data_IF_145956460387
#
_entry.id   IF_145956460387
#
_cell.length_a   1.000
_cell.length_b   1.000
_cell.length_c   1.000
_cell.angle_alpha   90.00
_cell.angle_beta   90.00
_cell.angle_gamma   90.00
#
_symmetry.space_group_name_H-M   'P 1'
#
loop_
_entity.id
_entity.type
_entity.pdbx_description
1 polymer ?
#
# COMPACT_ATOMS: atom_id res chain seq x y z
N UNK A 1 3.70 -15.67 -8.50
CA UNK A 1 2.81 -14.65 -6.96
C UNK A 1 2.45 -13.37 -7.08
N UNK A 2 3.17 -12.46 -7.54
CA UNK A 2 3.19 -11.00 -7.71
C UNK A 2 1.49 -10.79 -8.92
N UNK A 3 1.70 -12.09 -10.08
CA UNK A 3 0.37 -11.62 -11.01
C UNK A 3 -0.60 -11.72 -10.61
N UNK A 4 -1.30 -12.46 -9.46
CA UNK A 4 -2.88 -12.87 -9.20
C UNK A 4 -3.01 -11.48 -8.38
N UNK A 5 -1.92 -10.66 -7.90
CA UNK A 5 -2.76 -8.95 -6.79
C UNK A 5 -2.44 -8.38 -8.11
N UNK A 6 -1.84 -8.36 -8.93
CA UNK A 6 -2.14 -7.51 -9.95
C UNK A 6 -3.62 -7.83 -11.06
N UNK A 7 -4.41 -9.14 -10.94
CA UNK A 7 -5.74 -9.25 -11.23
C UNK A 7 -6.91 -9.01 -10.68
N UNK A 8 -6.29 -8.81 -9.25
CA UNK A 8 -7.39 -8.49 -8.34
C UNK A 8 -7.09 -9.83 -7.41
N UNK A 9 -6.89 -10.11 -5.95
CA UNK A 9 -6.60 -11.22 -5.40
C UNK A 9 -8.43 -11.47 -4.92
N UNK A 10 -8.38 -12.78 -4.29
CA UNK A 10 -9.35 -12.84 -3.69
C UNK A 10 -8.76 -13.02 -2.56
N UNK A 11 -9.26 -12.27 -1.80
CA UNK A 11 -9.20 -12.60 0.13
C UNK A 11 -10.35 -13.09 0.77
N UNK A 12 -10.29 -13.84 1.55
CA UNK A 12 -11.87 -14.22 2.49
C UNK A 12 -12.87 -14.56 1.87
N UNK A 13 -12.43 -15.17 0.57
CA UNK A 13 -13.62 -15.34 -0.51
C UNK A 13 -14.13 -14.27 -0.84
N UNK A 14 -13.83 -13.24 -0.88
CA UNK A 14 -14.25 -11.86 -1.17
C UNK A 14 -12.70 -10.89 -2.25
N UNK A 15 -13.48 -10.85 -4.10
CA UNK A 15 -12.78 -10.50 -4.62
C UNK A 15 -12.26 -8.69 -4.57
N UNK A 16 -11.14 -8.64 -4.56
CA UNK A 16 -10.74 -7.57 -4.49
C UNK A 16 -10.39 -7.10 -5.69
N UNK A 17 -10.33 -5.29 -5.96
CA UNK A 17 -9.48 -4.60 -7.01
C UNK A 17 -8.00 -4.61 -7.22
N UNK A 18 -7.92 -4.85 -8.82
CA UNK A 18 -6.79 -5.26 -8.99
C UNK A 18 -5.48 -4.46 -8.25
N UNK A 19 -4.42 -4.95 -7.68
CA UNK A 19 -3.35 -4.59 -6.98
C UNK A 19 -2.07 -3.98 -7.94
N UNK A 20 -1.66 -2.78 -7.72
CA UNK A 20 -0.31 -2.79 -8.34
C UNK A 20 0.71 -2.70 -6.96
N UNK A 21 1.34 -3.50 -8.06
CA UNK A 21 2.80 -4.05 -6.85
C UNK A 21 4.15 -3.78 -7.84
N UNK A 22 5.07 -3.11 -7.28
CA UNK A 22 6.40 -2.97 -7.78
C UNK A 22 7.90 -3.50 -7.07
N UNK A 23 8.26 -4.40 -6.91
CA UNK A 23 9.86 -4.89 -5.82
C UNK A 23 10.27 -3.18 -6.04
N UNK A 24 10.67 -2.92 -4.92
CA UNK A 24 11.44 -1.67 -4.73
C UNK A 24 13.08 -2.09 -4.62
N UNK A 25 13.38 -2.82 -3.59
CA UNK A 25 15.02 -3.82 -3.09
C UNK A 25 14.64 -4.60 -2.24
N UNK A 26 15.80 -5.57 -2.11
CA UNK A 26 15.69 -6.71 -1.58
C UNK A 26 16.71 -6.54 -0.88
N UNK A 27 16.72 -6.98 0.63
CA UNK A 27 17.71 -7.05 1.67
C UNK A 27 17.85 -8.05 2.54
N UNK A 28 19.01 -9.18 2.41
CA UNK A 28 18.74 -10.98 2.56
C UNK A 28 17.74 -11.33 2.43
N UNK A 29 16.84 -11.98 2.88
CA UNK A 29 15.86 -12.94 3.00
C UNK A 29 14.45 -11.55 2.95
N UNK A 30 14.77 -10.46 2.63
CA UNK A 30 13.65 -9.67 3.02
C UNK A 30 13.22 -8.79 1.60
N UNK A 31 12.29 -9.03 0.90
CA UNK A 31 11.55 -8.21 0.07
C UNK A 31 11.17 -6.73 0.49
N UNK A 32 11.62 -4.94 -0.11
CA UNK A 32 10.21 -4.02 0.09
C UNK A 32 9.65 -4.11 -1.06
N UNK A 33 8.67 -4.10 -0.86
CA UNK A 33 7.63 -4.12 -2.28
C UNK A 33 6.71 -2.39 -1.78
N UNK A 34 6.49 -1.61 -2.89
CA UNK A 34 5.53 -0.47 -2.86
C UNK A 34 4.33 -1.01 -3.74
N UNK A 35 3.23 -0.84 -2.87
CA UNK A 35 1.74 -1.71 -2.80
C UNK A 35 1.13 -0.39 -2.81
N UNK A 36 0.06 -0.66 -4.29
CA UNK A 36 -0.82 0.47 -4.70
C UNK A 36 -2.35 0.05 -4.36
N UNK A 37 -3.06 0.76 -3.66
CA UNK A 37 -4.52 -0.01 -3.68
C UNK A 37 -5.71 1.51 -3.70
N UNK A 38 -6.31 1.11 -4.55
CA UNK A 38 -7.53 1.88 -4.66
C UNK A 38 -8.46 1.69 -3.78
N UNK A 39 -8.40 0.81 -2.70
CA UNK A 39 -9.16 0.10 -1.65
C UNK A 39 -8.56 -0.14 -0.59
N UNK A 40 -9.26 -0.03 0.79
CA UNK A 40 -8.35 0.13 1.97
C UNK A 40 -9.36 -1.16 2.79
N UNK A 41 -9.71 -2.12 3.04
CA UNK A 41 -10.57 -3.34 3.65
C UNK A 41 -9.42 -3.29 5.08
N UNK A 42 -10.07 -3.86 5.95
CA UNK A 42 -9.15 -4.25 7.39
C UNK A 42 -8.27 -5.26 6.58
N UNK A 43 -6.94 -4.80 7.46
CA UNK A 43 -5.42 -5.61 6.31
C UNK A 43 -5.29 -6.38 5.56
N UNK A 44 -5.76 -5.75 4.46
CA UNK A 44 -5.67 -6.24 3.35
C UNK A 44 -4.07 -6.51 2.98
N UNK A 45 -3.73 -5.45 3.01
CA UNK A 45 -2.08 -6.12 2.29
C UNK A 45 -1.40 -7.01 3.38
N UNK A 46 -1.35 -7.15 4.37
CA UNK A 46 -1.33 -8.39 5.13
C UNK A 46 -1.94 -10.07 4.84
N UNK A 47 -3.36 -9.57 4.87
CA UNK A 47 -4.03 -10.76 4.29
C UNK A 47 -3.70 -11.21 3.06
N UNK A 48 -3.90 -10.72 2.00
CA UNK A 48 -3.13 -10.85 0.49
C UNK A 48 -2.06 -11.46 0.46
N UNK A 49 -0.91 -11.04 1.23
CA UNK A 49 0.32 -11.65 1.10
C UNK A 49 0.72 -12.79 1.72
N UNK A 50 -0.16 -13.12 3.04
CA UNK A 50 0.14 -14.02 3.74
C UNK A 50 -0.89 -15.35 3.06
N UNK A 51 -1.98 -14.84 2.36
CA UNK A 51 -2.53 -15.75 1.83
C UNK A 51 -1.37 -16.71 0.33
N UNK A 52 -0.59 -15.42 -0.07
CA UNK A 52 0.75 -16.04 -0.85
C UNK A 52 1.50 -16.94 -0.06
N UNK A 53 1.98 -17.13 0.72
CA UNK A 53 3.30 -17.21 1.90
C UNK A 53 4.18 -16.28 2.13
N UNK A 54 3.78 -15.29 1.97
CA UNK A 54 4.73 -13.99 2.39
C UNK A 54 4.08 -12.91 3.45
N UNK A 55 4.51 -13.77 4.65
CA UNK A 55 3.83 -12.73 6.01
C UNK A 55 5.09 -11.10 6.03
N UNK A 56 3.80 -10.28 5.92
CA UNK A 56 4.02 -8.92 5.50
C UNK A 56 5.02 -8.65 6.77
N UNK A 57 5.99 -8.46 7.61
CA UNK A 57 6.66 -8.21 8.74
C UNK A 57 6.89 -6.44 9.09
N UNK A 58 6.64 -5.62 8.05
CA UNK A 58 7.02 -4.04 8.15
C UNK A 58 5.63 -3.44 7.20
N UNK A 59 5.21 -2.68 7.30
CA UNK A 59 4.04 -1.86 6.49
C UNK A 59 4.23 -0.16 6.85
N UNK A 60 4.43 0.85 5.81
CA UNK A 60 4.58 2.21 6.07
C UNK A 60 3.61 2.79 4.86
N UNK A 61 2.47 3.30 5.24
CA UNK A 61 1.49 4.12 4.41
C UNK A 61 2.23 5.65 4.34
N UNK A 62 3.37 5.67 3.16
CA UNK A 62 3.81 6.70 2.88
C UNK A 62 2.81 7.59 1.82
N UNK A 63 1.91 7.55 1.23
CA UNK A 63 1.01 8.49 0.54
C UNK A 63 -0.30 7.85 0.49
N UNK A 64 -1.10 9.02 0.34
CA UNK A 64 -2.38 8.77 0.17
C UNK A 64 -2.99 9.90 -1.17
N UNK A 65 -3.33 9.60 -2.10
CA UNK A 65 -3.84 9.94 -3.06
C UNK A 65 -2.68 10.58 -3.91
N UNK A 66 -2.41 12.12 -3.72
CA UNK A 66 -1.44 13.31 -4.63
C UNK A 66 -0.31 13.73 -3.43
N UNK A 67 -0.39 13.07 -2.07
CA UNK A 67 -0.54 14.34 -0.75
C UNK A 67 0.78 12.45 -0.03
N UNK A 68 2.31 12.93 -0.27
CA UNK A 68 2.83 12.31 0.19
C UNK A 68 3.53 12.62 1.78
N UNK A 69 3.55 11.44 2.88
CA UNK A 69 4.65 11.97 3.88
C UNK A 69 5.56 12.93 3.91
N UNK A 70 6.59 13.22 3.23
CA UNK A 70 7.73 13.81 2.83
C UNK A 70 8.29 13.38 3.84
N UNK A 71 9.17 14.66 4.51
CA UNK A 71 10.16 14.64 5.85
C UNK A 71 9.51 14.28 7.05
N UNK A 72 8.22 14.20 7.33
CA UNK A 72 7.10 14.24 8.61
C UNK A 72 8.07 12.98 9.48
N UNK A 73 8.11 13.20 10.59
CA UNK A 73 8.61 12.02 11.45
C UNK A 73 7.41 11.51 12.32
N UNK A 74 8.14 10.17 12.96
CA UNK A 74 6.90 9.47 13.82
C UNK A 74 6.20 11.11 14.70
N UNK A 75 4.98 10.80 14.86
CA UNK A 75 3.87 11.33 15.49
C UNK A 75 3.74 12.87 15.49
N UNK A 76 4.54 13.82 14.14
CA UNK A 76 4.27 14.88 13.68
C UNK A 76 3.49 14.82 12.74
N UNK A 77 2.90 16.17 12.70
CA UNK A 77 1.68 16.36 11.66
C UNK A 77 1.71 18.11 10.95
N UNK A 78 1.18 18.18 10.02
CA UNK A 78 1.41 19.27 8.94
C UNK A 78 -0.39 19.77 8.63
N UNK A 79 -0.64 20.69 8.35
CA UNK A 79 -1.82 21.32 7.66
C UNK A 79 -1.21 20.54 6.02
N UNK A 80 -2.26 20.55 5.20
CA UNK A 80 -2.41 20.23 4.15
C UNK A 80 -2.35 22.14 3.15
N UNK A 81 -1.40 21.75 2.36
CA UNK A 81 -1.65 23.14 1.56
C UNK A 81 -3.06 23.38 0.83
N UNK A 82 -2.70 24.10 0.37
CA UNK A 82 -4.22 24.69 -0.44
C UNK A 82 -4.52 24.15 -1.93
N UNK A 83 -3.29 23.45 -2.47
CA UNK A 83 -2.75 22.96 -3.84
C UNK A 83 -3.39 21.28 -3.20
N UNK A 84 -2.48 20.62 -2.19
CA UNK A 84 -2.83 19.42 -2.05
C UNK A 84 -3.89 19.56 -1.78
N UNK A 85 -4.81 20.23 -1.19
CA UNK A 85 -6.61 19.62 -0.83
C UNK A 85 -7.19 19.93 -2.50
N UNK A 86 -7.08 20.80 -2.76
CA UNK A 86 -7.55 20.75 -4.21
C UNK A 86 -7.05 19.82 -5.33
N UNK A 87 -5.91 19.17 -5.16
CA UNK A 87 -5.45 17.75 -5.94
C UNK A 87 -6.56 16.83 -5.12
N UNK A 88 -6.87 16.35 -3.92
CA UNK A 88 -7.89 15.45 -3.18
C UNK A 88 -8.79 15.79 -3.38
N UNK A 89 -9.57 16.81 -4.20
CA UNK A 89 -11.25 17.22 -4.49
C UNK A 89 -11.65 16.90 -5.85
N UNK A 90 -10.28 16.94 -6.76
CA UNK A 90 -11.01 16.22 -8.11
C UNK A 90 -10.99 15.39 -8.14
#
# INVERSE_FOLDING_TARGET
>A
ALSTLRKGPVIEKRKHQPVRVKILHTVNDKTWLEVFLREGTNRQIKKMLLDLGYPVQKIKRFQVGTVSLGDLQSGESRALSQEEMKQLMN
#
